data_IF_529590883656
#
_entry.id   IF_529590883656
#
_cell.length_a   1.000
_cell.length_b   1.000
_cell.length_c   1.000
_cell.angle_alpha   90.00
_cell.angle_beta   90.00
_cell.angle_gamma   90.00
#
_symmetry.space_group_name_H-M   'P 1'
#
loop_
_entity.id
_entity.type
_entity.pdbx_description
1 polymer ?
#
# COMPACT_ATOMS: atom_id res chain seq x y z
N UNK A 1 -37.08 -75.35 -45.57
CA UNK A 1 -35.29 -74.70 -44.90
C UNK A 1 -35.57 -75.10 -43.41
N UNK A 2 -36.63 -74.22 -42.17
CA UNK A 2 -37.14 -74.60 -40.88
C UNK A 2 -36.67 -76.05 -40.17
N UNK A 3 -37.37 -77.10 -40.82
CA UNK A 3 -37.60 -78.45 -40.88
C UNK A 3 -36.19 -79.36 -40.97
N UNK A 4 -35.49 -78.81 -42.14
CA UNK A 4 -34.26 -79.47 -42.07
C UNK A 4 -33.18 -79.18 -40.88
N UNK A 5 -33.20 -77.54 -40.59
CA UNK A 5 -32.56 -76.99 -39.46
C UNK A 5 -33.00 -77.66 -38.06
N UNK A 6 -33.81 -78.08 -37.53
CA UNK A 6 -34.76 -78.52 -36.55
C UNK A 6 -33.71 -80.29 -36.71
N UNK A 7 -34.10 -80.99 -37.73
CA UNK A 7 -33.79 -82.41 -37.87
C UNK A 7 -32.19 -82.55 -37.50
N UNK A 8 -31.52 -81.62 -37.98
CA UNK A 8 -30.15 -81.53 -37.68
C UNK A 8 -29.81 -81.06 -36.28
N UNK A 9 -30.58 -80.18 -35.40
CA UNK A 9 -30.75 -79.96 -34.22
C UNK A 9 -30.94 -80.99 -33.28
N UNK A 10 -32.17 -81.87 -33.78
CA UNK A 10 -32.75 -83.21 -32.77
C UNK A 10 -31.55 -84.30 -33.31
N UNK A 11 -30.59 -84.14 -34.27
CA UNK A 11 -29.74 -85.75 -34.44
C UNK A 11 -28.52 -85.11 -33.84
N UNK A 12 -28.13 -84.09 -33.49
CA UNK A 12 -26.75 -83.57 -32.91
C UNK A 12 -26.84 -82.77 -31.77
N UNK A 13 -27.59 -82.85 -30.65
CA UNK A 13 -27.93 -81.66 -29.69
C UNK A 13 -27.01 -80.85 -28.82
N UNK A 14 -25.64 -82.28 -28.53
CA UNK A 14 -24.57 -82.13 -27.87
C UNK A 14 -23.69 -80.47 -28.68
N UNK A 15 -23.67 -81.18 -30.21
CA UNK A 15 -22.52 -80.50 -30.41
C UNK A 15 -23.40 -79.13 -31.02
N UNK A 16 -24.63 -78.80 -31.39
CA UNK A 16 -25.23 -77.67 -31.05
C UNK A 16 -25.23 -76.50 -30.30
N UNK A 17 -25.50 -77.90 -28.75
CA UNK A 17 -25.35 -76.73 -27.45
C UNK A 17 -23.75 -76.13 -27.06
N UNK A 18 -22.79 -77.38 -27.47
CA UNK A 18 -21.05 -76.76 -27.35
C UNK A 18 -21.32 -75.68 -28.27
N UNK A 19 -21.58 -75.81 -29.83
CA UNK A 19 -21.51 -74.30 -30.91
C UNK A 19 -21.89 -73.26 -30.10
N UNK A 20 -23.12 -73.30 -29.27
CA UNK A 20 -23.81 -72.02 -28.41
C UNK A 20 -23.30 -71.49 -27.91
N UNK A 21 -22.74 -72.49 -26.82
CA UNK A 21 -21.68 -72.19 -25.43
C UNK A 21 -20.59 -71.70 -25.95
N UNK A 22 -19.64 -71.85 -27.53
CA UNK A 22 -18.58 -71.36 -27.35
C UNK A 22 -18.82 -70.18 -27.83
N UNK A 23 -19.60 -70.07 -29.13
CA UNK A 23 -20.05 -68.65 -29.26
C UNK A 23 -20.29 -67.38 -28.15
N UNK A 24 -20.97 -67.89 -27.18
CA UNK A 24 -21.57 -67.19 -26.00
C UNK A 24 -20.36 -66.80 -25.26
N UNK A 25 -19.16 -67.94 -25.44
CA UNK A 25 -17.80 -67.89 -24.88
C UNK A 25 -16.95 -66.75 -25.74
N UNK A 26 -17.34 -66.84 -26.81
CA UNK A 26 -16.76 -65.91 -27.80
C UNK A 26 -17.08 -63.76 -26.98
N UNK A 27 -18.38 -63.84 -27.60
CA UNK A 27 -19.23 -62.99 -27.16
C UNK A 27 -18.57 -62.53 -25.47
N UNK A 28 -18.92 -63.13 -24.90
CA UNK A 28 -18.96 -62.73 -23.15
C UNK A 28 -17.27 -62.45 -22.91
N UNK A 29 -15.93 -63.03 -23.85
CA UNK A 29 -14.94 -62.30 -23.58
C UNK A 29 -14.33 -61.02 -24.31
N UNK A 30 -15.92 -60.37 -24.88
CA UNK A 30 -15.59 -58.49 -25.28
C UNK A 30 -16.49 -58.14 -23.74
N UNK A 31 -17.22 -58.78 -22.90
CA UNK A 31 -17.72 -57.69 -21.87
C UNK A 31 -16.47 -57.50 -20.95
N UNK A 32 -15.25 -57.64 -20.45
CA UNK A 32 -14.12 -56.39 -19.90
C UNK A 32 -13.49 -55.78 -21.47
N UNK A 33 -13.93 -55.50 -22.41
CA UNK A 33 -13.79 -54.52 -23.32
C UNK A 33 -14.37 -53.25 -23.38
N UNK A 34 -16.05 -53.77 -22.60
CA UNK A 34 -17.01 -52.56 -22.60
C UNK A 34 -16.89 -50.75 -21.82
N UNK A 35 -16.40 -50.19 -22.37
CA UNK A 35 -16.08 -48.93 -21.84
C UNK A 35 -17.04 -48.08 -21.95
N UNK A 36 -17.74 -48.47 -20.63
CA UNK A 36 -19.20 -47.25 -20.34
C UNK A 36 -18.67 -45.95 -19.83
N UNK A 37 -19.53 -45.26 -20.89
CA UNK A 37 -19.57 -44.06 -20.70
C UNK A 37 -20.39 -43.18 -19.82
N UNK A 38 -19.78 -42.84 -18.03
CA UNK A 38 -20.79 -42.30 -17.28
C UNK A 38 -20.91 -40.31 -16.83
N UNK A 39 -20.22 -39.65 -17.98
CA UNK A 39 -19.99 -38.61 -18.28
C UNK A 39 -21.27 -38.39 -18.91
N UNK A 40 -21.78 -36.87 -18.61
CA UNK A 40 -22.83 -36.22 -19.06
C UNK A 40 -22.71 -35.84 -20.39
N UNK A 41 -21.51 -35.48 -21.10
CA UNK A 41 -21.37 -36.07 -22.72
C UNK A 41 -21.43 -37.23 -23.53
N UNK A 42 -21.43 -37.86 -22.68
CA UNK A 42 -21.12 -39.34 -23.52
C UNK A 42 -23.15 -39.63 -23.84
N UNK A 43 -23.91 -38.48 -22.90
CA UNK A 43 -25.16 -38.33 -23.39
C UNK A 43 -25.52 -37.70 -24.38
N UNK A 44 -24.69 -36.34 -25.03
CA UNK A 44 -25.27 -35.32 -25.37
C UNK A 44 -25.37 -36.04 -27.22
N UNK A 45 -25.62 -35.61 -27.64
CA UNK A 45 -26.05 -35.72 -29.30
C UNK A 45 -25.31 -35.29 -30.19
N UNK A 46 -24.45 -35.82 -31.01
CA UNK A 46 -23.70 -35.58 -32.03
C UNK A 46 -23.91 -34.65 -33.03
N UNK A 47 -24.21 -33.10 -32.52
CA UNK A 47 -24.48 -32.09 -33.65
C UNK A 47 -23.39 -30.99 -33.72
N UNK A 48 -23.82 -30.43 -34.49
CA UNK A 48 -22.86 -28.79 -34.07
C UNK A 48 -22.37 -27.96 -33.09
N UNK A 49 -23.60 -27.94 -32.70
CA UNK A 49 -23.56 -27.28 -31.35
C UNK A 49 -22.51 -27.77 -30.09
N UNK A 50 -22.81 -29.02 -30.03
CA UNK A 50 -21.71 -29.82 -29.25
C UNK A 50 -20.19 -29.86 -29.45
N UNK A 51 -19.84 -30.01 -30.78
CA UNK A 51 -18.72 -29.87 -31.86
C UNK A 51 -17.87 -28.50 -31.27
N UNK A 52 -19.54 -27.56 -31.14
CA UNK A 52 -18.68 -26.55 -31.22
C UNK A 52 -18.08 -25.62 -29.59
N UNK A 53 -18.96 -26.68 -28.88
CA UNK A 53 -18.52 -26.51 -27.43
C UNK A 53 -17.03 -27.70 -27.03
N UNK A 54 -17.32 -28.77 -27.54
CA UNK A 54 -15.98 -29.21 -27.56
C UNK A 54 -14.40 -28.36 -27.90
N UNK A 55 -15.07 -27.86 -28.94
CA UNK A 55 -13.51 -26.89 -29.69
C UNK A 55 -13.40 -25.70 -28.58
N UNK A 56 -14.57 -25.22 -28.29
CA UNK A 56 -14.39 -24.30 -26.85
C UNK A 56 -13.34 -24.61 -25.91
N UNK A 57 -13.63 -26.02 -24.98
CA UNK A 57 -12.95 -26.64 -24.37
C UNK A 57 -12.03 -27.12 -24.54
N UNK A 58 -11.45 -27.80 -26.20
CA UNK A 58 -10.14 -27.33 -26.38
C UNK A 58 -9.25 -26.68 -26.69
N UNK A 59 -9.75 -25.49 -27.27
CA UNK A 59 -8.84 -24.24 -27.11
C UNK A 59 -8.58 -23.56 -26.28
N UNK A 60 -9.32 -23.08 -25.16
CA UNK A 60 -10.23 -22.72 -23.72
C UNK A 60 -9.93 -22.96 -22.29
N UNK A 61 -9.72 -24.58 -22.67
CA UNK A 61 -10.21 -25.50 -21.18
C UNK A 61 -11.27 -26.01 -20.67
N UNK A 62 -11.52 -27.08 -20.57
CA UNK A 62 -12.70 -27.57 -20.05
C UNK A 62 -13.08 -26.44 -18.97
N UNK A 63 -14.16 -26.19 -18.60
CA UNK A 63 -14.69 -25.23 -17.38
C UNK A 63 -14.48 -25.38 -16.01
N UNK A 64 -13.81 -24.84 -15.26
CA UNK A 64 -13.55 -25.23 -14.13
C UNK A 64 -15.14 -25.18 -13.55
N UNK A 65 -15.43 -25.96 -12.37
CA UNK A 65 -16.88 -26.05 -11.90
C UNK A 65 -16.70 -25.66 -10.31
N UNK A 66 -17.32 -24.58 -10.23
CA UNK A 66 -16.99 -23.57 -9.15
C UNK A 66 -17.84 -24.19 -8.18
N UNK A 67 -17.03 -24.81 -7.01
CA UNK A 67 -18.07 -25.23 -6.09
C UNK A 67 -18.25 -23.85 -5.19
N UNK A 68 -19.72 -23.30 -4.57
CA UNK A 68 -19.81 -22.46 -3.91
C UNK A 68 -19.72 -23.06 -2.24
N UNK A 69 -19.35 -22.64 -1.57
CA UNK A 69 -19.04 -22.97 0.08
C UNK A 69 -19.57 -21.69 0.97
N UNK A 70 -20.89 -21.69 1.82
CA UNK A 70 -21.77 -20.62 2.41
C UNK A 70 -21.08 -21.05 4.00
N UNK A 71 -20.18 -19.88 4.10
CA UNK A 71 -19.53 -19.91 5.69
C UNK A 71 -20.95 -18.81 6.27
N UNK A 72 -21.47 -19.64 7.81
CA UNK A 72 -22.07 -18.88 8.33
C UNK A 72 -21.64 -18.75 9.70
N UNK A 73 -22.09 -17.48 10.74
CA UNK A 73 -21.65 -17.48 11.94
C UNK A 73 -22.23 -16.11 12.41
N UNK A 74 -21.60 -15.84 13.68
CA UNK A 74 -21.70 -14.66 14.54
C UNK A 74 -21.44 -13.60 13.95
N UNK A 75 -20.55 -13.28 13.69
CA UNK A 75 -19.42 -12.31 12.66
C UNK A 75 -18.78 -13.15 11.94
N UNK A 76 -18.25 -13.15 10.70
CA UNK A 76 -17.83 -13.98 9.93
C UNK A 76 -16.20 -13.17 9.49
N UNK A 77 -16.59 -11.52 10.06
CA UNK A 77 -15.12 -10.61 9.65
C UNK A 77 -14.01 -10.74 10.95
N UNK A 78 -14.61 -11.28 11.86
CA UNK A 78 -13.55 -11.08 13.28
C UNK A 78 -12.46 -12.02 12.97
N UNK A 79 -11.34 -11.58 13.57
CA UNK A 79 -9.89 -12.28 13.61
C UNK A 79 -9.97 -13.71 13.71
N UNK A 80 -10.97 -14.19 14.72
CA UNK A 80 -10.36 -15.70 14.14
C UNK A 80 -11.58 -16.11 13.57
N UNK A 81 -13.43 -15.33 12.68
CA UNK A 81 -13.53 -16.14 11.52
C UNK A 81 -12.47 -15.81 10.48
N UNK A 82 -11.89 -15.00 10.22
CA UNK A 82 -10.86 -14.69 8.92
C UNK A 82 -9.70 -15.90 9.18
N UNK A 83 -9.03 -16.14 10.22
CA UNK A 83 -8.27 -17.28 10.62
C UNK A 83 -8.68 -18.51 9.65
N UNK A 84 -10.16 -19.20 10.80
CA UNK A 84 -10.76 -20.07 10.51
C UNK A 84 -11.10 -20.32 9.04
N UNK A 85 -11.18 -19.33 8.11
CA UNK A 85 -11.98 -19.67 6.62
C UNK A 85 -10.71 -20.01 6.15
N UNK A 86 -9.53 -18.71 6.11
CA UNK A 86 -8.38 -19.27 5.82
C UNK A 86 -7.96 -20.71 6.01
N UNK A 87 -8.27 -21.12 7.06
CA UNK A 87 -7.58 -22.40 7.23
C UNK A 87 -7.96 -23.25 6.61
N UNK A 88 -9.75 -23.18 6.36
CA UNK A 88 -10.66 -23.70 5.56
C UNK A 88 -10.19 -23.83 4.38
N UNK A 89 -9.61 -22.72 3.39
CA UNK A 89 -9.47 -22.52 1.99
C UNK A 89 -8.23 -23.50 2.10
N UNK A 90 -7.13 -23.33 2.80
CA UNK A 90 -6.04 -23.61 2.77
C UNK A 90 -6.26 -25.09 2.40
N UNK A 91 -6.69 -25.88 3.36
CA UNK A 91 -6.94 -27.36 3.36
C UNK A 91 -7.92 -27.91 2.06
N UNK A 92 -8.58 -26.97 1.68
CA UNK A 92 -9.48 -27.41 0.42
C UNK A 92 -8.65 -27.32 -1.06
N UNK A 93 -7.41 -26.48 -1.17
CA UNK A 93 -6.74 -26.33 -1.61
C UNK A 93 -5.34 -27.64 -1.81
N UNK A 94 -5.92 -28.17 -0.59
CA UNK A 94 -4.62 -29.45 -0.57
C UNK A 94 -5.25 -30.94 -1.26
N UNK A 95 -6.90 -30.64 -1.08
CA UNK A 95 -7.92 -31.83 -2.09
C UNK A 95 -7.25 -31.90 -3.33
N UNK A 96 -7.04 -33.14 -3.72
CA UNK A 96 -6.82 -33.54 -5.19
C UNK A 96 -7.59 -32.69 -6.04
N UNK A 97 -7.52 -32.15 -7.27
CA UNK A 97 -8.32 -31.84 -8.27
C UNK A 97 -8.79 -30.30 -7.53
N UNK A 98 -9.10 -29.72 -7.01
CA UNK A 98 -8.69 -28.23 -6.47
C UNK A 98 -7.77 -27.37 -6.93
N UNK A 99 -7.98 -26.66 -7.87
CA UNK A 99 -7.01 -25.78 -8.52
C UNK A 99 -6.88 -24.22 -7.65
N UNK A 100 -7.54 -23.85 -6.70
CA UNK A 100 -8.06 -22.38 -6.31
C UNK A 100 -8.80 -21.92 -5.17
N UNK A 101 -8.79 -21.57 -4.16
CA UNK A 101 -9.75 -21.22 -3.19
C UNK A 101 -9.76 -19.57 -2.62
N UNK A 102 -10.93 -18.89 -3.27
CA UNK A 102 -11.05 -17.57 -3.03
C UNK A 102 -12.38 -17.44 -2.05
N UNK A 103 -12.36 -16.44 -1.24
CA UNK A 103 -12.80 -15.85 0.11
C UNK A 103 -12.40 -14.78 0.60
N UNK A 104 -12.96 -14.24 1.79
CA UNK A 104 -12.69 -13.30 2.08
C UNK A 104 -11.59 -12.99 2.80
N UNK A 105 -11.07 -13.91 3.11
CA UNK A 105 -9.80 -14.13 3.98
C UNK A 105 -8.93 -14.49 2.89
N UNK A 106 -8.72 -14.54 1.96
CA UNK A 106 -7.65 -14.32 0.72
C UNK A 106 -7.29 -12.87 0.63
N UNK A 107 -8.59 -12.10 0.44
CA UNK A 107 -8.37 -10.48 0.10
C UNK A 107 -7.61 -9.92 1.54
N UNK A 108 -7.98 -10.59 2.36
CA UNK A 108 -7.74 -10.13 3.57
C UNK A 108 -5.55 -10.64 3.69
N UNK A 109 -5.15 -11.62 3.45
CA UNK A 109 -4.43 -12.32 3.24
C UNK A 109 -3.07 -11.38 2.02
N UNK A 110 -4.51 -10.61 1.11
CA UNK A 110 -3.10 -10.13 0.42
C UNK A 110 -2.93 -8.30 0.82
N UNK A 111 -3.58 -8.50 1.72
CA UNK A 111 -3.35 -6.41 2.86
C UNK A 111 -2.19 -7.19 3.79
N UNK A 112 -2.51 -8.11 4.21
CA UNK A 112 -1.15 -8.76 4.65
C UNK A 112 0.14 -8.72 4.06
N UNK A 113 -0.11 -9.10 3.12
CA UNK A 113 1.35 -9.51 2.77
C UNK A 113 1.84 -8.08 2.10
N UNK A 114 0.86 -7.16 1.48
CA UNK A 114 1.25 -5.86 1.34
C UNK A 114 2.00 -5.06 2.67
N UNK A 115 1.29 -5.07 3.85
CA UNK A 115 1.50 -3.98 4.78
C UNK A 115 2.72 -4.42 5.73
N UNK A 116 2.84 -6.16 5.85
CA UNK A 116 3.58 -6.38 6.77
C UNK A 116 4.30 -7.70 5.84
N UNK A 117 4.64 -7.88 4.93
CA UNK A 117 5.53 -8.82 4.13
C UNK A 117 5.00 -10.01 4.61
N UNK A 118 3.83 -10.78 5.67
CA UNK A 118 3.32 -12.07 6.11
C UNK A 118 2.87 -12.24 5.23
N UNK A 119 2.27 -13.55 5.57
CA UNK A 119 0.96 -14.83 5.07
C UNK A 119 0.07 -14.77 6.35
N UNK A 120 -1.27 -14.38 5.96
CA UNK A 120 -2.08 -14.00 7.07
C UNK A 120 -1.79 -15.31 8.52
N UNK A 121 -1.79 -16.36 8.46
CA UNK A 121 -0.81 -17.32 9.51
C UNK A 121 0.11 -16.53 10.48
N UNK A 122 1.23 -15.90 9.84
CA UNK A 122 2.04 -15.16 10.64
C UNK A 122 1.84 -13.62 11.13
N UNK A 123 0.57 -13.17 10.45
CA UNK A 123 -0.36 -12.22 11.38
C UNK A 123 -0.39 -12.25 12.55
N UNK A 124 -0.15 -11.01 13.19
CA UNK A 124 -0.76 -11.07 14.93
C UNK A 124 -2.40 -10.97 14.81
N UNK A 125 -3.19 -10.62 15.61
CA UNK A 125 -4.43 -10.78 15.74
C UNK A 125 -4.93 -8.97 15.69
N UNK A 126 -3.28 -8.12 15.75
CA UNK A 126 -3.57 -6.82 15.62
C UNK A 126 -3.70 -6.77 13.99
N UNK A 127 -2.95 -7.31 13.90
CA UNK A 127 -2.28 -7.30 12.17
C UNK A 127 -3.45 -7.54 11.22
N UNK A 128 -4.42 -8.30 11.64
CA UNK A 128 -5.58 -9.16 10.21
C UNK A 128 -6.18 -7.98 11.02
N UNK A 129 -6.60 -7.69 12.28
CA UNK A 129 -7.87 -6.49 12.42
C UNK A 129 -7.14 -5.40 11.62
N UNK A 130 -6.35 -4.65 11.84
CA UNK A 130 -5.78 -3.67 10.66
C UNK A 130 -5.84 -3.85 8.99
N UNK A 131 -5.49 -4.98 9.15
CA UNK A 131 -5.52 -5.28 7.92
C UNK A 131 -6.62 -5.36 7.20
N UNK A 132 -7.86 -6.22 7.74
CA UNK A 132 -9.39 -5.76 7.50
C UNK A 132 -9.83 -4.52 7.39
N UNK A 133 -9.55 -3.66 8.59
CA UNK A 133 -10.31 -2.34 8.55
C UNK A 133 -9.57 -1.71 7.29
N UNK A 134 -7.87 -1.89 6.79
CA UNK A 134 -7.69 -0.80 5.98
C UNK A 134 -7.83 -1.66 4.36
N UNK A 135 -8.58 -2.95 4.49
CA UNK A 135 -9.00 -3.43 2.90
C UNK A 135 -10.37 -2.72 2.94
N UNK A 136 -11.33 -2.14 4.02
CA UNK A 136 -12.59 -2.40 3.99
C UNK A 136 -12.87 -0.59 3.91
N UNK A 137 -12.31 0.34 4.84
CA UNK A 137 -12.26 1.55 4.69
C UNK A 137 -12.07 2.19 3.72
N UNK A 138 -12.99 2.54 3.00
CA UNK A 138 -12.42 3.78 1.95
C UNK A 138 -11.16 5.08 1.44
N UNK A 139 -11.42 5.74 3.19
CA UNK A 139 -9.98 6.35 3.61
C UNK A 139 -9.80 6.42 4.53
N UNK A 140 -8.54 6.67 4.64
CA UNK A 140 -7.89 6.66 5.66
C UNK A 140 -7.58 8.43 5.99
N UNK A 141 -8.09 8.01 7.76
CA UNK A 141 -7.62 9.65 8.06
C UNK A 141 -7.09 9.25 9.70
N UNK A 142 -6.12 10.74 9.83
CA UNK A 142 -5.25 10.58 11.59
C UNK A 142 -6.07 11.78 11.86
N UNK A 143 -6.58 12.07 13.15
CA UNK A 143 -6.84 13.21 13.59
C UNK A 143 -6.12 13.54 15.16
N UNK A 144 -5.99 14.92 15.30
CA UNK A 144 -5.49 15.20 17.21
C UNK A 144 -5.71 16.15 17.40
N UNK A 145 -6.08 16.64 18.61
CA UNK A 145 -6.72 17.95 19.47
C UNK A 145 -5.30 18.25 20.53
N UNK A 146 -4.58 19.18 20.40
CA UNK A 146 -3.95 19.95 21.38
C UNK A 146 -4.44 20.32 22.48
N UNK A 147 -5.17 20.31 23.96
CA UNK A 147 -4.90 20.53 24.86
C UNK A 147 -4.41 21.72 25.61
N UNK A 148 -2.74 21.79 25.54
CA UNK A 148 -2.13 22.54 25.96
C UNK A 148 -2.01 24.16 25.09
N UNK A 149 -1.53 24.94 25.63
CA UNK A 149 -1.44 26.05 25.76
C UNK A 149 -0.02 26.50 24.97
N UNK A 150 1.08 26.94 23.54
CA UNK A 150 1.75 26.86 23.61
C UNK A 150 2.60 28.60 24.14
N UNK A 151 3.49 29.12 24.70
CA UNK A 151 3.64 30.37 24.63
C UNK A 151 3.68 31.22 23.53
N UNK A 152 3.37 30.96 22.47
CA UNK A 152 3.35 31.73 21.18
C UNK A 152 1.62 31.18 20.11
N UNK A 153 0.68 32.24 19.96
CA UNK A 153 -0.39 31.76 19.71
C UNK A 153 -0.39 31.69 18.60
N UNK A 154 0.74 31.76 17.49
CA UNK A 154 0.89 31.76 16.02
C UNK A 154 1.99 30.56 15.96
N UNK A 155 2.07 29.95 16.64
CA UNK A 155 2.96 28.48 16.53
C UNK A 155 2.28 27.31 17.93
N UNK A 156 1.08 27.98 18.59
CA UNK A 156 0.30 27.18 19.11
C UNK A 156 -0.83 25.93 18.43
N UNK A 157 -0.62 24.55 18.22
CA UNK A 157 -0.82 24.10 17.24
C UNK A 157 -2.35 23.25 18.33
N UNK A 158 -3.91 24.15 17.92
CA UNK A 158 -4.98 23.21 18.68
C UNK A 158 -5.57 22.12 18.03
N UNK A 159 -4.80 21.54 17.01
CA UNK A 159 -5.34 20.43 16.60
C UNK A 159 -4.61 20.26 14.87
N UNK A 160 -5.06 18.98 14.36
CA UNK A 160 -4.39 18.38 13.70
C UNK A 160 -5.18 17.20 12.70
N UNK A 161 -5.33 17.35 11.39
CA UNK A 161 -5.99 16.29 10.34
C UNK A 161 -4.98 15.84 9.57
N UNK A 162 -5.14 14.80 8.91
CA UNK A 162 -4.15 14.06 7.50
C UNK A 162 -5.78 13.31 7.06
N UNK A 163 -5.80 13.12 6.24
CA UNK A 163 -6.48 12.63 5.26
C UNK A 163 -5.57 11.83 3.76
N UNK A 164 -5.93 10.66 3.63
CA UNK A 164 -5.44 10.18 2.59
C UNK A 164 -6.63 9.60 1.39
N UNK A 165 -6.57 10.74 0.27
CA UNK A 165 -6.81 10.54 -0.52
C UNK A 165 -6.54 9.61 -1.97
N UNK A 166 -7.04 8.72 -2.68
CA UNK A 166 -6.82 8.32 -3.54
C UNK A 166 -5.77 8.67 -4.42
N UNK A 167 -5.93 10.25 -4.91
CA UNK A 167 -4.94 10.83 -5.55
C UNK A 167 -3.62 11.67 -4.87
N UNK A 168 -4.16 12.05 -3.45
CA UNK A 168 -3.67 13.04 -2.91
C UNK A 168 -3.89 12.85 -1.14
N UNK A 169 -2.64 13.31 -0.86
CA UNK A 169 -3.03 13.74 0.73
C UNK A 169 -2.95 14.88 1.40
N UNK A 170 -4.24 15.20 1.64
CA UNK A 170 -4.76 16.41 2.64
C UNK A 170 -4.14 16.63 4.32
N UNK A 171 -3.23 17.45 4.31
CA UNK A 171 -3.30 17.82 5.76
C UNK A 171 -3.36 19.16 6.29
N UNK A 172 -4.12 19.39 7.56
CA UNK A 172 -4.67 20.55 7.73
C UNK A 172 -4.30 20.76 9.11
N UNK A 173 -3.38 21.45 9.54
CA UNK A 173 -2.76 22.21 11.08
C UNK A 173 -3.95 23.29 11.41
N UNK A 174 -4.59 23.19 12.70
CA UNK A 174 -5.46 23.89 13.30
C UNK A 174 -4.52 25.30 14.10
N UNK A 175 -4.59 26.01 14.12
CA UNK A 175 -3.56 27.02 14.79
C UNK A 175 -3.96 27.93 15.80
N UNK A 176 -3.93 28.41 16.70
CA UNK A 176 -4.61 29.57 17.31
C UNK A 176 -4.76 30.98 16.91
N UNK A 177 -3.24 31.44 16.25
CA UNK A 177 -3.25 32.84 15.38
C UNK A 177 -2.62 32.82 14.22
N UNK A 178 -3.02 32.68 13.15
CA UNK A 178 -1.58 32.96 12.16
C UNK A 178 -1.06 34.29 12.08
N UNK A 179 -1.05 35.06 13.10
CA UNK A 179 -0.03 36.38 13.46
C UNK A 179 1.54 36.25 13.14
N UNK A 180 1.88 36.03 12.34
CA UNK A 180 3.33 35.88 12.31
C UNK A 180 4.51 36.74 12.65
N UNK A 181 4.99 37.04 13.33
CA UNK A 181 5.94 38.29 13.59
C UNK A 181 7.24 38.57 12.19
N UNK A 182 6.75 39.75 11.67
CA UNK A 182 7.50 40.04 10.06
C UNK A 182 9.09 39.63 10.04
N UNK A 183 9.97 39.23 11.01
CA UNK A 183 11.71 38.50 10.80
C UNK A 183 11.55 37.22 11.68
N UNK A 184 10.51 36.49 11.98
CA UNK A 184 10.73 34.95 11.61
C UNK A 184 9.90 33.95 10.71
N UNK A 185 11.23 33.31 10.81
CA UNK A 185 10.59 32.01 10.23
C UNK A 185 9.57 30.55 10.85
N UNK A 186 8.33 30.41 11.05
CA UNK A 186 7.36 29.43 11.34
C UNK A 186 7.56 28.69 10.49
N UNK A 187 7.74 27.35 10.99
CA UNK A 187 7.52 26.20 10.15
C UNK A 187 6.81 25.52 10.70
N UNK A 188 5.18 24.84 10.40
CA UNK A 188 4.40 23.82 10.97
C UNK A 188 4.92 22.34 10.37
N UNK A 189 4.83 21.49 10.82
CA UNK A 189 5.13 19.89 10.28
C UNK A 189 4.60 18.66 10.73
N UNK A 190 4.63 17.69 10.06
CA UNK A 190 4.39 16.93 10.65
C UNK A 190 5.37 15.81 10.58
N UNK A 191 5.81 15.05 11.14
CA UNK A 191 6.76 13.91 11.31
C UNK A 191 6.22 12.42 11.24
N UNK A 192 6.92 11.65 10.37
CA UNK A 192 6.04 10.28 10.35
C UNK A 192 7.34 9.33 9.41
N UNK A 193 7.16 7.96 10.45
CA UNK A 193 8.05 6.57 9.22
C UNK A 193 6.71 5.78 8.46
N UNK A 194 7.20 5.37 7.70
CA UNK A 194 6.94 4.97 6.98
C UNK A 194 6.65 3.09 7.09
N UNK A 195 5.83 2.35 7.49
CA UNK A 195 5.92 0.96 7.92
C UNK A 195 6.25 -0.35 6.93
N UNK A 196 5.59 0.26 5.92
CA UNK A 196 5.44 -0.47 4.07
C UNK A 196 7.05 -0.14 3.67
N UNK A 197 7.88 -0.44 4.35
CA UNK A 197 9.38 -0.33 3.94
C UNK A 197 10.26 -1.91 3.18
N UNK A 198 10.13 -2.14 1.94
CA UNK A 198 10.38 -3.07 0.95
C UNK A 198 12.37 -3.18 1.17
N UNK A 199 12.74 -2.11 1.35
CA UNK A 199 13.96 -1.97 1.16
C UNK A 199 15.08 -1.83 2.70
N UNK A 200 13.71 -1.46 4.07
CA UNK A 200 14.39 -1.90 5.25
C UNK A 200 15.37 -0.42 5.69
N UNK A 201 15.25 0.61 4.55
CA UNK A 201 16.26 2.21 5.26
C UNK A 201 15.65 2.89 6.04
N UNK A 202 14.64 2.34 6.56
CA UNK A 202 14.24 3.10 7.65
C UNK A 202 14.45 4.44 8.01
N UNK A 203 13.77 4.98 7.17
CA UNK A 203 14.04 6.94 6.55
C UNK A 203 12.55 6.98 7.93
N UNK A 204 13.56 8.52 7.98
CA UNK A 204 12.24 9.31 8.92
C UNK A 204 11.80 10.25 7.64
N UNK A 205 10.37 11.37 7.70
CA UNK A 205 9.84 12.08 6.97
C UNK A 205 9.78 13.21 7.93
N UNK A 206 9.96 14.10 7.27
CA UNK A 206 8.77 15.25 7.75
C UNK A 206 8.41 16.14 6.79
N UNK A 207 6.62 16.33 6.62
CA UNK A 207 6.39 17.05 5.13
C UNK A 207 5.82 18.28 6.52
N UNK A 208 6.47 19.41 6.06
CA UNK A 208 6.20 20.65 6.20
C UNK A 208 6.05 21.43 5.51
N UNK A 209 5.56 22.88 6.24
CA UNK A 209 4.87 24.15 5.59
C UNK A 209 5.56 25.54 6.42
N UNK A 210 5.97 26.29 5.78
CA UNK A 210 7.30 27.12 6.18
C UNK A 210 6.38 28.88 5.21
N UNK A 211 7.08 30.05 6.67
CA UNK A 211 7.00 31.01 5.99
C UNK A 211 8.27 31.36 6.07
N UNK A 212 9.15 32.05 4.91
CA UNK A 212 10.14 32.92 5.39
C UNK A 212 10.14 33.76 5.75
N UNK A 213 11.26 34.30 6.60
CA UNK A 213 11.70 35.54 6.54
C UNK A 213 12.77 35.81 5.78
N UNK A 214 12.48 37.42 5.25
CA UNK A 214 14.42 37.83 4.67
C UNK A 214 15.20 37.52 4.87
N UNK A 215 16.31 36.68 4.17
CA UNK A 215 17.40 36.39 4.67
C UNK A 215 18.37 37.23 4.25
N UNK A 216 19.74 37.20 5.16
CA UNK A 216 20.42 38.40 5.30
C UNK A 216 21.69 37.10 4.18
N UNK A 217 22.10 37.45 3.11
CA UNK A 217 23.06 36.69 2.11
C UNK A 217 24.25 37.20 2.60
N UNK A 218 25.61 36.66 3.20
CA UNK A 218 26.80 36.99 3.50
C UNK A 218 27.62 37.84 1.93
N UNK A 219 27.74 38.96 2.29
CA UNK A 219 28.57 39.45 1.09
C UNK A 219 27.36 40.55 0.21
N UNK A 220 26.32 40.41 0.89
CA UNK A 220 25.19 40.89 0.01
C UNK A 220 25.20 42.72 0.17
N UNK A 221 25.69 43.31 1.11
CA UNK A 221 25.78 44.24 1.31
C UNK A 221 24.32 45.43 1.56
N UNK A 222 24.44 46.79 0.90
CA UNK A 222 23.25 47.41 0.74
C UNK A 222 22.29 46.37 0.23
N UNK A 223 21.89 45.16 -0.97
CA UNK A 223 21.04 44.47 -0.59
C UNK A 223 20.49 43.91 0.20
N UNK A 224 20.74 43.29 0.96
CA UNK A 224 20.03 42.93 2.10
C UNK A 224 19.00 43.57 2.59
N UNK A 225 19.90 44.98 2.77
CA UNK A 225 18.63 46.13 3.60
C UNK A 225 17.58 46.54 2.74
N UNK A 226 17.74 46.49 1.47
CA UNK A 226 16.78 47.17 0.24
C UNK A 226 15.70 45.88 0.77
N UNK A 227 16.23 44.18 0.47
CA UNK A 227 15.18 42.86 0.76
C UNK A 227 14.78 43.11 2.39
N UNK A 228 15.28 43.50 2.86
CA UNK A 228 14.59 43.75 4.39
C UNK A 228 13.56 44.58 4.56
N UNK A 229 13.35 46.02 3.80
CA UNK A 229 12.91 46.89 3.89
C UNK A 229 11.74 46.49 2.78
N UNK A 230 11.67 46.09 1.59
CA UNK A 230 10.76 45.59 1.00
C UNK A 230 10.36 44.32 1.16
N UNK A 231 10.62 43.57 2.25
CA UNK A 231 9.80 42.17 2.49
C UNK A 231 8.32 43.02 2.63
N UNK A 232 7.85 42.01 1.62
CA UNK A 232 5.98 41.95 1.63
C UNK A 232 6.21 40.35 2.75
N UNK A 233 5.25 39.93 3.07
CA UNK A 233 4.98 38.45 3.63
C UNK A 233 4.71 37.18 2.48
N UNK A 234 6.02 36.53 2.40
CA UNK A 234 6.45 35.94 1.66
C UNK A 234 4.81 34.73 1.43
N UNK A 235 4.48 33.91 0.94
CA UNK A 235 3.34 32.66 0.88
C UNK A 235 4.08 31.99 1.30
N UNK A 236 3.17 30.77 1.97
CA UNK A 236 3.94 29.69 2.52
C UNK A 236 4.63 28.67 1.45
N UNK A 237 5.98 28.37 1.66
CA UNK A 237 5.77 26.65 0.96
C UNK A 237 6.26 25.85 1.84
N UNK A 238 5.96 24.55 0.65
CA UNK A 238 6.23 23.02 1.31
C UNK A 238 7.25 22.66 0.83
N UNK A 239 7.98 21.70 1.92
CA UNK A 239 9.11 20.99 2.34
C UNK A 239 8.91 19.89 2.35
N UNK A 240 9.83 18.94 1.59
CA UNK A 240 9.94 17.33 2.49
C UNK A 240 11.17 17.17 2.93
N UNK A 241 11.24 17.13 4.27
CA UNK A 241 12.72 16.23 5.23
C UNK A 241 12.95 14.55 5.12
N UNK A 242 13.85 14.27 4.34
CA UNK A 242 14.27 13.06 4.62
C UNK A 242 15.22 12.65 5.62
N UNK A 243 15.21 11.83 6.15
CA UNK A 243 16.48 11.73 7.32
C UNK A 243 16.63 10.34 7.84
N UNK A 244 17.67 9.82 8.33
CA UNK A 244 18.16 8.77 8.59
C UNK A 244 18.47 9.11 10.38
N UNK A 245 18.52 8.65 11.49
CA UNK A 245 19.12 8.74 13.02
C UNK A 245 19.21 10.32 13.06
N UNK A 246 17.90 11.13 12.74
CA UNK A 246 18.17 12.55 13.64
C UNK A 246 18.75 13.41 12.15
N UNK A 247 19.56 12.40 11.10
CA UNK A 247 20.02 13.83 10.38
C UNK A 247 19.08 14.20 9.22
N UNK A 248 18.55 15.38 8.88
CA UNK A 248 17.62 15.10 7.74
C UNK A 248 18.15 16.31 6.77
N UNK A 249 17.69 15.89 5.56
CA UNK A 249 17.70 17.15 4.29
C UNK A 249 15.91 17.15 3.94
N UNK A 250 16.41 18.98 3.55
CA UNK A 250 14.99 19.32 3.18
C UNK A 250 15.09 19.45 1.77
N UNK A 251 14.12 18.99 0.66
CA UNK A 251 13.68 19.10 -0.55
C UNK A 251 12.53 20.40 -0.67
N UNK A 252 12.69 20.86 -1.76
CA UNK A 252 11.29 21.69 -2.28
C UNK A 252 9.93 20.83 -2.94
N UNK A 253 8.88 20.93 -1.72
CA UNK A 253 7.80 19.71 -2.30
C UNK A 253 6.54 20.75 -2.90
N UNK A 254 6.23 20.19 -3.80
CA UNK A 254 5.26 20.56 -5.01
C UNK A 254 4.09 20.46 -4.24
N UNK A 255 3.57 21.38 -3.31
CA UNK A 255 2.10 21.49 -2.63
C UNK A 255 1.00 22.62 -2.78
N UNK A 256 -0.27 22.79 -2.94
CA UNK A 256 -0.79 23.33 -3.38
C UNK A 256 -1.17 23.72 -1.55
N UNK A 257 -1.01 25.22 -0.95
CA UNK A 257 -1.10 25.66 0.29
C UNK A 257 -2.09 27.30 0.33
N UNK A 258 -2.66 26.41 0.99
CA UNK A 258 -3.35 27.65 1.98
C UNK A 258 -3.78 28.25 3.14
N UNK A 259 -3.68 29.46 3.73
CA UNK A 259 -3.39 30.24 5.15
C UNK A 259 -5.08 30.58 5.15
N UNK A 260 -6.31 29.91 5.53
CA UNK A 260 -7.20 30.76 5.75
C UNK A 260 -7.90 30.99 7.29
N UNK A 261 -7.49 31.98 8.05
CA UNK A 261 -7.78 32.31 9.69
C UNK A 261 -6.65 31.60 10.45
N UNK A 262 -7.04 30.26 11.26
CA UNK A 262 -6.34 29.78 11.46
C UNK A 262 -6.17 28.23 10.89
N UNK A 263 -6.16 28.39 10.22
CA UNK A 263 -5.99 26.67 9.53
C UNK A 263 -4.59 27.01 8.07
N UNK A 264 -4.23 25.76 8.18
CA UNK A 264 -3.11 26.30 7.19
C UNK A 264 -2.82 24.56 6.60
N UNK A 265 -3.84 25.04 5.54
CA UNK A 265 -4.13 23.81 4.26
C UNK A 265 -3.00 23.66 3.23
N UNK A 266 -2.47 22.05 3.48
CA UNK A 266 -1.39 21.83 2.42
C UNK A 266 -2.27 19.79 1.92
N UNK A 267 -2.29 20.23 0.41
CA UNK A 267 -2.90 19.40 -0.33
C UNK A 267 -1.34 18.94 -1.63
N UNK A 268 -0.79 17.86 -1.10
CA UNK A 268 0.34 17.27 -2.04
C UNK A 268 -0.07 16.02 -2.72
N UNK A 269 0.23 16.07 -3.90
CA UNK A 269 0.20 14.90 -5.45
C UNK A 269 0.32 13.19 -4.87
N UNK A 270 -0.33 12.63 -4.81
CA UNK A 270 1.00 11.11 -5.03
C UNK A 270 1.74 10.66 -5.46
N UNK A 271 1.69 11.47 -6.34
CA UNK A 271 2.76 10.94 -7.83
C UNK A 271 4.21 12.29 -6.78
N UNK A 272 3.70 13.07 -6.71
CA UNK A 272 4.76 14.16 -5.79
C UNK A 272 5.74 13.38 -4.73
N UNK A 273 4.44 12.43 -4.04
CA UNK A 273 5.14 11.59 -2.65
C UNK A 273 6.14 10.56 -2.93
N UNK A 274 5.80 9.96 -4.29
CA UNK A 274 6.13 8.65 -4.73
C UNK A 274 7.61 9.33 -5.40
N UNK A 275 8.11 10.65 -5.76
CA UNK A 275 9.55 10.96 -5.84
C UNK A 275 10.31 10.66 -4.60
N UNK A 276 10.23 10.66 -3.87
CA UNK A 276 10.59 10.16 -2.22
C UNK A 276 10.51 9.28 -1.47
N UNK A 277 9.95 8.29 -2.42
CA UNK A 277 9.55 7.11 -1.39
C UNK A 277 8.62 6.54 -0.67
N UNK A 278 7.96 7.68 -0.76
CA UNK A 278 6.09 7.65 0.00
C UNK A 278 5.32 6.65 -1.05
N UNK A 279 4.91 5.77 -1.03
CA UNK A 279 3.58 5.07 -1.48
C UNK A 279 4.08 4.49 -3.51
N UNK A 280 5.43 4.79 -3.43
CA UNK A 280 6.06 4.84 -4.91
C UNK A 280 5.29 4.12 -5.91
N UNK A 281 5.41 4.51 -7.31
CA UNK A 281 5.19 3.86 -8.26
C UNK A 281 5.80 3.76 -9.34
N UNK A 282 5.40 2.38 -10.05
CA UNK A 282 6.97 2.01 -11.05
C UNK A 282 5.68 1.27 -12.44
N UNK A 283 5.32 2.26 -12.96
CA UNK A 283 4.62 2.32 -14.45
C UNK A 283 3.57 1.60 -13.75
N UNK A 284 2.74 0.25 -14.09
CA UNK A 284 1.84 0.09 -13.80
C UNK A 284 1.49 -0.60 -12.44
N UNK A 285 3.16 -0.98 -11.65
CA UNK A 285 2.51 -1.22 -10.20
C UNK A 285 3.19 -0.22 -9.01
N UNK A 286 2.10 -0.24 -8.45
CA UNK A 286 2.05 0.68 -7.22
C UNK A 286 2.54 0.18 -5.77
N UNK A 287 2.93 0.83 -5.35
CA UNK A 287 3.14 0.01 -3.53
C UNK A 287 2.56 1.06 -2.56
N UNK A 288 1.74 0.48 -1.36
CA UNK A 288 1.10 1.08 -0.57
C UNK A 288 2.17 1.68 0.54
N UNK A 289 1.82 2.93 1.41
CA UNK A 289 2.59 3.34 2.51
C UNK A 289 1.49 3.45 3.16
N UNK A 290 2.16 3.11 4.61
CA UNK A 290 1.56 2.62 6.16
C UNK A 290 2.25 3.54 6.88
N UNK A 291 1.82 4.82 7.35
CA UNK A 291 2.30 5.83 8.20
C UNK A 291 1.73 6.01 9.58
N UNK A 292 2.96 6.15 10.20
CA UNK A 292 3.21 5.65 12.14
C UNK A 292 4.26 6.28 12.76
N UNK A 293 3.98 6.42 14.06
CA UNK A 293 4.78 7.07 14.42
C UNK A 293 4.98 8.82 13.83
N UNK A 294 3.52 9.32 14.00
CA UNK A 294 3.81 10.57 13.25
C UNK A 294 3.30 11.49 14.68
N UNK A 295 4.13 12.51 14.71
CA UNK A 295 4.16 14.10 15.74
C UNK A 295 3.81 14.89 14.88
N UNK A 296 2.79 15.95 14.84
CA UNK A 296 2.60 17.40 14.17
C UNK A 296 3.11 18.23 15.01
N UNK A 297 3.87 19.37 15.03
CA UNK A 297 4.21 20.20 15.69
C UNK A 297 4.31 21.62 14.68
N UNK A 298 5.25 22.85 15.71
CA UNK A 298 5.88 23.82 15.01
C UNK A 298 7.37 24.34 15.51
N UNK A 299 7.51 25.05 14.49
CA UNK A 299 8.84 25.48 15.19
C UNK A 299 9.45 26.43 14.27
N UNK A 300 10.37 27.56 15.09
CA UNK A 300 10.88 28.88 14.59
C UNK A 300 12.19 28.82 14.76
N UNK A 301 12.71 29.41 13.06
CA UNK A 301 13.89 29.58 13.14
C UNK A 301 14.69 30.53 14.17
N UNK A 302 15.81 30.55 14.52
CA UNK A 302 16.72 31.38 14.74
C UNK A 302 16.84 32.99 14.49
N UNK A 303 16.41 33.97 15.23
CA UNK A 303 16.22 35.20 14.64
C UNK A 303 17.46 35.99 14.16
N UNK A 304 18.37 34.98 13.03
CA UNK A 304 19.30 35.40 12.40
C UNK A 304 18.95 34.80 11.03
N UNK A 305 18.53 35.13 10.78
CA UNK A 305 18.35 34.39 9.19
C UNK A 305 19.19 34.23 8.20
N UNK A 306 20.65 34.33 8.19
CA UNK A 306 21.85 34.16 7.84
C UNK A 306 21.62 32.95 6.41
N UNK A 307 22.20 33.71 5.37
CA UNK A 307 22.21 32.87 3.85
C UNK A 307 23.82 32.95 3.60
N UNK A 308 24.17 32.11 3.19
CA UNK A 308 25.23 31.87 2.29
C UNK A 308 25.26 31.68 0.60
N UNK A 309 25.66 31.90 0.24
CA UNK A 309 26.14 31.96 -1.24
C UNK A 309 26.86 30.37 -1.57
N UNK A 310 26.76 29.91 -2.21
CA UNK A 310 26.91 28.59 -2.84
C UNK A 310 28.72 28.27 -3.10
N UNK A 311 29.14 29.35 -3.76
CA UNK A 311 30.28 29.28 -4.20
C UNK A 311 31.38 29.89 -3.24
N UNK A 312 30.68 30.74 -2.38
CA UNK A 312 31.39 31.08 -0.87
C UNK A 312 31.47 30.48 -0.25
N UNK A 313 30.52 29.29 0.00
CA UNK A 313 30.61 27.98 0.86
C UNK A 313 31.37 27.42 0.62
N UNK A 314 31.39 26.94 -0.47
CA UNK A 314 32.19 26.35 -1.04
C UNK A 314 33.57 26.68 -1.45
N UNK A 315 34.22 27.92 -1.66
CA UNK A 315 35.56 28.61 -1.40
C UNK A 315 35.74 28.11 0.12
N UNK A 316 35.12 28.88 1.54
CA UNK A 316 35.52 28.35 2.53
C UNK A 316 35.86 27.28 3.07
N UNK A 317 34.62 26.03 2.62
CA UNK A 317 35.21 24.77 2.31
C UNK A 317 36.65 24.12 2.16
N UNK A 318 36.84 24.56 0.69
CA UNK A 318 37.90 24.56 0.30
C UNK A 318 39.50 24.95 0.94
N UNK A 319 39.18 26.39 1.61
CA UNK A 319 40.13 26.78 2.80
C UNK A 319 40.21 26.09 4.01
N UNK A 320 38.95 25.34 4.03
CA UNK A 320 39.22 24.98 5.50
C UNK A 320 39.80 23.55 5.48
N UNK A 321 40.03 22.47 4.21
CA UNK A 321 41.24 21.61 4.19
C UNK A 321 42.31 21.66 4.51
N UNK A 322 42.42 22.97 4.82
CA UNK A 322 44.32 23.18 5.29
C UNK A 322 44.58 24.06 6.96
N UNK A 323 43.43 23.74 7.80
CA UNK A 323 44.11 24.03 9.43
C UNK A 323 43.14 24.53 10.26
N UNK A 324 43.20 24.19 11.79
CA UNK A 324 42.89 24.87 12.97
C UNK A 324 41.74 25.57 13.64
N UNK A 325 40.48 25.14 12.80
CA UNK A 325 39.19 25.57 13.17
C UNK A 325 38.33 24.10 12.93
N UNK A 326 39.06 22.84 13.36
CA UNK A 326 38.51 21.68 13.83
C UNK A 326 37.30 21.72 15.19
N UNK A 327 37.98 22.85 16.07
CA UNK A 327 36.98 23.02 17.41
C UNK A 327 35.68 23.58 17.10
N UNK A 328 35.41 24.45 16.32
CA UNK A 328 33.83 25.24 16.25
C UNK A 328 33.30 24.04 15.56
N UNK A 329 33.88 23.42 13.90
CA UNK A 329 33.11 22.53 13.60
C UNK A 329 32.66 21.16 14.63
N UNK A 330 32.97 20.48 15.09
CA UNK A 330 33.34 19.47 16.01
C UNK A 330 32.12 20.07 16.88
N UNK A 331 31.94 21.14 17.07
CA UNK A 331 29.84 21.44 17.95
C UNK A 331 28.98 21.25 16.87
N UNK A 332 29.45 21.31 15.45
CA UNK A 332 28.34 21.31 14.28
C UNK A 332 28.75 19.54 13.55
N UNK A 333 29.93 18.36 14.03
CA UNK A 333 30.38 17.58 13.01
C UNK A 333 29.80 16.53 13.56
N UNK A 334 29.10 16.63 14.29
CA UNK A 334 28.76 15.36 14.87
C UNK A 334 27.29 14.64 13.91
N UNK A 335 26.83 15.42 13.01
CA UNK A 335 25.86 15.09 12.00
C UNK A 335 25.49 15.69 10.63
N UNK A 336 26.94 16.28 9.62
CA UNK A 336 27.25 16.47 8.32
C UNK A 336 27.98 15.49 7.68
N UNK A 337 27.44 14.73 6.54
CA UNK A 337 28.22 14.46 5.83
C UNK A 337 28.85 15.61 4.78
N UNK A 338 30.17 15.53 4.16
CA UNK A 338 30.60 16.46 3.12
C UNK A 338 29.76 16.01 1.60
N UNK A 339 29.60 14.55 1.65
CA UNK A 339 28.63 14.13 0.08
C UNK A 339 26.82 15.24 0.27
N UNK A 340 26.34 15.29 1.35
CA UNK A 340 25.54 15.94 1.59
C UNK A 340 25.60 17.38 1.24
N UNK A 341 26.36 18.41 1.69
CA UNK A 341 26.33 19.86 1.60
C UNK A 341 27.09 19.18 -0.26
N UNK A 342 27.58 18.41 -0.60
CA UNK A 342 27.97 18.97 -2.01
C UNK A 342 26.37 18.72 -2.89
N UNK A 343 25.81 17.17 -2.68
CA UNK A 343 24.56 18.10 -3.25
C UNK A 343 23.37 18.60 -3.08
N UNK A 344 23.39 19.39 -2.02
CA UNK A 344 22.48 20.66 -1.70
C UNK A 344 23.49 21.68 -2.60
N UNK A 345 24.64 21.46 -2.20
CA UNK A 345 25.52 22.94 -3.32
C UNK A 345 25.07 22.74 -4.95
N UNK A 346 24.90 21.32 -5.72
CA UNK A 346 24.33 21.49 -7.04
C UNK A 346 22.81 21.76 -7.02
N UNK A 347 21.99 21.57 -6.35
CA UNK A 347 20.93 22.04 -6.25
C UNK A 347 20.18 23.46 -5.94
N UNK A 348 21.53 24.10 -4.96
CA UNK A 348 21.34 25.39 -4.41
C UNK A 348 21.99 26.73 -4.79
N UNK A 349 22.12 27.58 -5.07
CA UNK A 349 22.90 28.47 -5.40
C UNK A 349 22.81 29.26 -4.26
N UNK A 350 22.15 29.13 -3.79
CA UNK A 350 21.92 29.97 -1.90
C UNK A 350 21.14 28.66 -0.64
N UNK A 351 22.49 28.75 0.04
CA UNK A 351 21.97 27.65 1.37
C UNK A 351 21.46 28.80 2.82
N UNK A 352 20.45 28.42 3.18
CA UNK A 352 19.90 29.21 4.24
C UNK A 352 19.91 28.40 5.86
N UNK A 353 20.30 29.12 6.97
CA UNK A 353 20.57 28.67 8.34
C UNK A 353 18.98 27.64 8.24
N UNK A 354 17.91 28.00 8.02
CA UNK A 354 16.52 27.28 7.83
C UNK A 354 16.82 25.67 6.62
N UNK A 355 18.18 25.37 6.42
CA UNK A 355 18.13 24.26 5.25
C UNK A 355 18.66 23.64 6.65
N UNK A 356 19.17 23.97 7.47
CA UNK A 356 19.41 22.74 8.50
C UNK A 356 18.68 22.83 9.69
N UNK A 357 18.12 21.15 10.13
CA UNK A 357 17.18 20.98 10.83
C UNK A 357 17.53 21.70 12.44
N UNK A 358 18.65 21.63 12.79
CA UNK A 358 19.47 22.24 14.15
C UNK A 358 18.78 23.82 14.12
N UNK A 359 19.41 23.99 13.09
CA UNK A 359 18.50 25.43 13.01
C UNK A 359 16.79 26.25 13.85
N UNK A 360 16.56 25.22 13.75
CA UNK A 360 14.63 25.55 14.15
C UNK A 360 14.65 24.94 15.92
N UNK A 361 13.85 25.85 16.38
CA UNK A 361 13.52 25.30 17.81
C UNK A 361 11.74 25.11 17.74
N UNK A 362 11.66 23.54 18.53
CA UNK A 362 10.62 23.36 18.47
C UNK A 362 9.41 24.15 19.72
N UNK A 363 8.42 24.47 19.19
CA UNK A 363 7.21 25.06 20.03
C UNK A 363 6.07 24.81 20.97
N UNK A 364 5.65 24.22 20.01
CA UNK A 364 4.79 22.66 20.14
C UNK A 364 4.57 21.63 19.59
N UNK A 365 3.64 20.48 19.98
CA UNK A 365 4.00 19.11 19.18
C UNK A 365 2.24 18.67 19.71
N UNK A 366 2.16 17.35 19.25
CA UNK A 366 0.74 16.88 19.37
C UNK A 366 1.07 15.52 18.74
N UNK A 367 1.17 14.47 19.71
CA UNK A 367 1.38 13.11 18.57
C UNK A 367 0.19 12.39 18.73
N UNK A 368 0.25 11.93 17.75
CA UNK A 368 -0.89 11.33 16.58
C UNK A 368 -1.44 9.83 16.42
N UNK A 369 -1.49 9.29 17.20
CA UNK A 369 -2.15 7.89 18.07
C UNK A 369 -2.32 7.14 16.55
N UNK A 370 -3.19 7.48 15.57
CA UNK A 370 -3.77 6.63 14.50
C UNK A 370 -2.51 6.57 13.03
N UNK A 371 -2.76 5.28 12.31
CA UNK A 371 -1.84 4.90 11.14
C UNK A 371 -2.39 5.33 10.04
N UNK A 372 -2.01 5.86 9.09
CA UNK A 372 -2.64 6.47 8.14
C UNK A 372 -1.79 5.52 6.90
N UNK A 373 -2.71 5.11 5.99
CA UNK A 373 -2.30 3.96 4.48
C UNK A 373 -2.93 4.68 3.65
N UNK A 374 -1.63 5.22 2.90
CA UNK A 374 -2.09 5.55 1.41
C UNK A 374 -2.11 4.33 0.54
N UNK A 375 -3.52 4.11 -0.04
CA UNK A 375 -3.68 3.14 -0.71
C UNK A 375 -3.21 2.78 -1.79
N UNK A 376 -3.46 1.99 -2.65
CA UNK A 376 -2.94 2.10 -3.92
C UNK A 376 -4.64 1.11 -4.72
N UNK A 377 -4.50 2.07 -5.96
CA UNK A 377 -5.57 1.75 -6.91
C UNK A 377 -6.39 0.29 -6.82
N UNK A 378 -5.19 -0.60 -6.91
CA UNK A 378 -5.16 -2.34 -6.35
C UNK A 378 -6.50 -2.79 -5.27
N UNK A 379 -5.92 -1.88 -4.40
CA UNK A 379 -6.62 -2.01 -3.09
C UNK A 379 -8.39 -1.94 -2.93
N UNK A 380 -8.79 -0.79 -3.73
CA UNK A 380 -10.03 -0.70 -3.85
C UNK A 380 -11.18 -1.80 -4.95
N UNK A 381 -10.03 -2.45 -5.66
CA UNK A 381 -10.72 -3.59 -6.59
C UNK A 381 -10.39 -4.80 -5.65
N UNK A 382 -9.65 -4.60 -4.48
CA UNK A 382 -9.76 -6.00 -3.99
C UNK A 382 -10.82 -5.86 -2.74
N UNK A 383 -11.03 -4.30 -1.97
CA UNK A 383 -12.11 -4.02 -1.33
C UNK A 383 -13.36 -4.41 -2.05
N UNK A 384 -13.67 -3.97 -2.82
CA UNK A 384 -15.17 -4.55 -4.08
C UNK A 384 -15.30 -6.08 -4.23
N UNK A 385 -14.23 -7.00 -4.56
CA UNK A 385 -14.22 -8.47 -4.56
C UNK A 385 -14.63 -8.69 -3.38
N UNK A 386 -13.65 -8.16 -1.92
CA UNK A 386 -14.26 -8.92 -0.91
C UNK A 386 -15.50 -8.69 -0.37
N UNK A 387 -15.96 -7.63 -0.91
CA UNK A 387 -17.48 -7.12 -0.83
C UNK A 387 -18.49 -8.27 -1.33
N UNK A 388 -18.03 -8.72 -2.59
CA UNK A 388 -18.82 -9.64 -3.39
C UNK A 388 -19.04 -11.07 -2.30
N UNK A 389 -18.04 -11.67 -1.47
CA UNK A 389 -18.61 -12.67 -0.82
C UNK A 389 -18.66 -12.16 0.31
N UNK A 390 -19.19 -11.13 0.42
CA UNK A 390 -20.32 -10.76 2.24
C UNK A 390 -21.40 -10.68 1.63
N UNK A 391 -22.39 -11.64 2.53
CA UNK A 391 -23.60 -11.58 2.15
C UNK A 391 -24.05 -10.26 3.00
N UNK A 392 -23.59 -9.46 3.90
CA UNK A 392 -24.15 -7.82 4.13
C UNK A 392 -22.32 -7.26 4.98
N UNK A 393 -22.24 -6.24 4.90
CA UNK A 393 -21.01 -5.35 5.71
C UNK A 393 -20.72 -5.92 7.00
N UNK A 394 -22.14 -6.28 7.68
CA UNK A 394 -22.09 -7.02 9.26
C UNK A 394 -21.63 -8.30 9.06
N UNK A 395 -21.53 -9.19 7.84
CA UNK A 395 -20.98 -10.59 8.63
C UNK A 395 -21.22 -11.34 9.33
N UNK A 396 -22.52 -11.57 8.93
CA UNK A 396 -23.37 -12.96 8.95
C UNK A 396 -23.18 -14.15 8.58
N UNK A 397 -23.00 -13.95 7.24
CA UNK A 397 -22.33 -15.00 6.11
C UNK A 397 -21.28 -14.36 5.16
N UNK A 398 -20.39 -15.58 4.90
CA UNK A 398 -19.38 -15.25 3.79
C UNK A 398 -19.48 -16.45 2.73
N UNK A 399 -19.47 -16.12 1.37
CA UNK A 399 -19.04 -16.97 0.16
C UNK A 399 -17.45 -17.28 0.24
N UNK A 400 -17.42 -18.52 -0.08
CA UNK A 400 -15.96 -18.71 -0.51
C UNK A 400 -16.00 -19.91 -1.46
N UNK A 401 -15.37 -20.18 -2.99
CA UNK A 401 -15.20 -20.72 -4.23
C UNK A 401 -14.07 -21.26 -4.04
N UNK A 402 -14.48 -22.62 -4.48
CA UNK A 402 -13.40 -23.44 -4.90
C UNK A 402 -13.38 -24.26 -6.38
N UNK A 403 -12.18 -23.69 -7.27
CA UNK A 403 -12.40 -24.36 -8.51
C UNK A 403 -12.14 -25.58 -8.49
N UNK A 404 -12.29 -26.19 -8.97
CA UNK A 404 -12.04 -28.13 -9.40
C UNK A 404 -11.91 -28.09 -10.84
N UNK A 405 -10.88 -28.70 -11.13
CA UNK A 405 -10.01 -29.20 -12.56
C UNK A 405 -11.59 -29.80 -13.06
N UNK A 406 -12.10 -29.18 -14.11
CA UNK A 406 -12.74 -30.16 -14.89
C UNK A 406 -12.40 -31.49 -15.27
N UNK A 407 -11.41 -31.90 -15.86
CA UNK A 407 -10.52 -32.93 -16.47
C UNK A 407 -10.48 -34.03 -15.33
N UNK A 408 -10.97 -34.31 -14.21
CA UNK A 408 -10.98 -35.15 -13.45
C UNK A 408 -12.87 -35.66 -13.32
N UNK A 409 -13.83 -35.45 -13.81
CA UNK A 409 -14.82 -35.67 -13.87
C UNK A 409 -15.20 -37.20 -14.83
#
# INVERSE_FOLDING_TARGET
MLSKLASFIEAKPKSVIAFVILITLIFASFIPSLKMGTSTRDFMPDNEMVRASDRINEYFGENEEPVMIILSGKNVVSVNSIKAEYNIGKKLNEIEGVEGVVGVANFVSAICGMEYQKDLDECSDDEIKNAYNDLMNPVSVATSYDAQDSKYDFADITGFEMKAHRKSIEIIFHVKNLAIPKLSSVEWYVSFKNKVDPAKLNLSYIISCRTTAPQWELGGGMKNIEAIRNFKEEKAEAFIWIGEHGRYMNFPLNASIALDRNEIYMNISREELSKYGIAPSFGNASLPAKLYDMEAGSRVAMPFPLSINSGILYWIIKLMENSFIENLIMRFQQNFSFEMVEKLLEEKEVISLNDFNNAWRNMDDVNIEQQILIKQPVMDDLRNSALMFLSSENGGATLMIAQINGSMG
#
